data_IF_446038395942
#
_entry.id   IF_446038395942
#
_cell.length_a   1.000
_cell.length_b   1.000
_cell.length_c   1.000
_cell.angle_alpha   90.00
_cell.angle_beta   90.00
_cell.angle_gamma   90.00
#
_symmetry.space_group_name_H-M   'P 1'
#
loop_
_entity.id
_entity.type
_entity.pdbx_description
1 polymer ?
#
# COMPACT_ATOMS: atom_id res chain seq x y z
N UNK A 1 12.11 15.29 -8.63
CA UNK A 1 11.16 15.10 -8.34
C UNK A 1 9.52 15.67 -7.55
N UNK A 2 8.30 15.64 -8.18
CA UNK A 2 7.65 16.61 -7.88
C UNK A 2 6.40 16.15 -6.72
N UNK A 3 6.39 16.45 -5.31
CA UNK A 3 5.21 15.47 -4.67
C UNK A 3 3.89 16.71 -4.55
N UNK A 4 3.04 16.21 -5.34
CA UNK A 4 1.47 16.57 -4.75
C UNK A 4 0.64 16.28 -3.78
N UNK A 5 0.75 16.97 -3.02
CA UNK A 5 -0.54 17.05 -1.74
C UNK A 5 -1.66 18.26 -2.37
N UNK A 6 -2.86 17.74 -2.33
CA UNK A 6 -3.77 18.84 -2.08
C UNK A 6 -3.72 20.11 -2.95
N UNK A 7 -3.35 20.52 -4.67
CA UNK A 7 -3.40 21.74 -5.22
C UNK A 7 -2.03 22.21 -4.69
N UNK A 8 -0.77 21.91 -3.90
CA UNK A 8 0.74 22.33 -4.31
C UNK A 8 1.88 20.99 -4.78
N UNK A 9 2.26 21.35 -5.33
CA UNK A 9 3.49 20.45 -5.50
C UNK A 9 4.70 21.69 -4.98
N UNK A 10 5.40 20.53 -4.24
CA UNK A 10 6.79 20.90 -3.91
C UNK A 10 8.10 20.05 -4.35
N UNK A 11 8.87 20.61 -5.40
CA UNK A 11 9.94 20.31 -5.71
C UNK A 11 10.93 19.98 -4.31
N UNK A 12 11.73 18.96 -4.07
CA UNK A 12 12.76 18.47 -3.29
C UNK A 12 14.06 18.00 -3.67
N UNK A 13 15.15 19.00 -3.40
CA UNK A 13 16.05 18.39 -4.02
C UNK A 13 16.87 17.26 -2.63
N UNK A 14 17.30 16.32 -3.76
CA UNK A 14 17.94 15.00 -3.46
C UNK A 14 19.12 14.87 -3.41
N UNK A 15 19.96 13.91 -2.68
CA UNK A 15 21.18 13.58 -2.25
C UNK A 15 21.11 12.00 -1.94
N UNK A 16 21.80 10.86 -2.58
CA UNK A 16 22.26 9.58 -2.40
C UNK A 16 23.35 9.83 -0.87
N UNK A 17 23.02 8.90 -0.21
CA UNK A 17 22.37 7.88 0.14
C UNK A 17 21.08 8.72 1.34
N UNK A 18 19.98 8.38 1.09
CA UNK A 18 18.78 9.19 1.33
C UNK A 18 17.90 8.58 1.77
N UNK A 19 16.78 8.47 2.66
CA UNK A 19 15.79 7.41 2.76
C UNK A 19 14.32 8.17 2.34
N UNK A 20 13.27 8.03 0.88
CA UNK A 20 12.20 8.69 1.06
C UNK A 20 11.40 8.91 2.26
N UNK A 21 11.57 8.26 3.53
CA UNK A 21 11.04 8.68 5.00
C UNK A 21 11.79 10.45 5.61
N UNK A 22 13.15 10.06 5.33
CA UNK A 22 13.77 11.69 5.89
C UNK A 22 13.63 12.68 4.61
N UNK A 23 12.85 12.20 3.27
CA UNK A 23 13.19 13.25 2.64
C UNK A 23 11.72 14.35 2.86
N UNK A 24 10.49 13.14 3.10
CA UNK A 24 9.01 13.72 3.33
C UNK A 24 9.12 14.45 4.96
N UNK A 25 9.99 13.86 5.72
CA UNK A 25 10.08 14.25 7.10
C UNK A 25 9.54 15.60 7.38
N UNK A 26 10.65 16.92 6.75
CA UNK A 26 9.64 18.09 6.91
C UNK A 26 8.46 18.73 6.34
N UNK A 27 7.93 18.12 5.65
CA UNK A 27 6.38 17.76 4.77
C UNK A 27 5.80 17.05 6.04
N UNK A 28 6.01 15.58 6.32
CA UNK A 28 4.75 15.46 7.49
C UNK A 28 5.20 16.23 9.00
N UNK A 29 5.77 16.99 8.91
CA UNK A 29 6.32 18.09 10.07
C UNK A 29 4.99 19.39 10.10
N UNK A 30 4.99 19.84 8.55
CA UNK A 30 4.86 21.03 8.27
C UNK A 30 3.58 20.43 7.96
N UNK A 31 2.35 19.72 7.25
CA UNK A 31 1.30 19.61 7.46
C UNK A 31 0.53 18.96 8.79
N UNK A 32 1.58 18.25 9.70
CA UNK A 32 0.77 17.99 10.87
C UNK A 32 0.24 16.32 10.57
N UNK A 33 0.79 15.60 9.94
CA UNK A 33 0.56 13.98 9.52
C UNK A 33 0.48 13.18 10.57
N UNK A 34 -0.02 12.74 11.39
CA UNK A 34 -0.23 11.64 11.97
C UNK A 34 0.50 10.58 11.70
N UNK A 35 -0.05 9.79 10.68
CA UNK A 35 0.66 8.41 9.59
C UNK A 35 0.57 8.66 8.21
N UNK A 36 1.72 9.22 7.48
CA UNK A 36 2.02 9.79 6.30
C UNK A 36 1.95 8.19 5.73
N UNK A 37 1.08 7.96 4.22
CA UNK A 37 0.80 7.33 3.28
C UNK A 37 1.98 7.67 1.81
N UNK A 38 2.91 7.09 1.56
CA UNK A 38 3.43 7.49 0.31
C UNK A 38 3.09 6.60 -0.80
N UNK A 39 2.83 7.59 -1.95
CA UNK A 39 2.32 6.35 -3.07
C UNK A 39 2.67 7.37 -4.43
N UNK A 40 2.92 6.58 -5.21
CA UNK A 40 2.98 6.53 -6.84
C UNK A 40 1.76 7.40 -7.23
N UNK A 41 2.55 8.52 -7.98
CA UNK A 41 0.90 9.51 -8.87
C UNK A 41 0.42 8.44 -10.19
N UNK A 42 1.54 8.19 -10.74
CA UNK A 42 1.41 6.89 -11.87
C UNK A 42 0.45 5.90 -11.50
N UNK A 43 0.97 5.21 -10.49
CA UNK A 43 0.19 3.98 -10.09
C UNK A 43 -0.93 3.78 -9.00
N UNK A 44 -0.27 4.76 -7.85
CA UNK A 44 -1.32 4.75 -6.86
C UNK A 44 -0.36 3.55 -5.76
N UNK A 45 1.01 3.17 -6.43
CA UNK A 45 1.75 1.93 -5.34
C UNK A 45 2.33 2.63 -4.27
N UNK A 46 2.16 2.06 -3.53
CA UNK A 46 2.50 2.72 -2.05
C UNK A 46 4.14 2.40 -2.29
N UNK A 47 4.53 3.24 -1.78
CA UNK A 47 6.41 3.59 -1.78
C UNK A 47 6.67 3.49 -0.11
N UNK A 48 8.28 2.56 -0.41
CA UNK A 48 8.69 2.08 1.21
C UNK A 48 9.12 3.29 1.60
N UNK A 49 8.52 4.09 2.70
CA UNK A 49 9.70 4.98 3.08
C UNK A 49 11.17 4.56 3.67
N UNK A 50 11.71 3.33 3.83
CA UNK A 50 13.22 2.71 3.65
C UNK A 50 13.94 2.89 2.37
N UNK A 51 13.25 2.87 1.36
CA UNK A 51 13.60 2.66 -0.11
C UNK A 51 14.86 3.89 -0.17
N UNK A 52 15.91 3.81 -1.11
CA UNK A 52 16.89 5.25 -1.47
C UNK A 52 15.80 6.20 -2.47
N UNK A 53 15.87 7.54 -1.79
CA UNK A 53 15.55 7.98 -2.90
C UNK A 53 16.22 8.07 -4.45
N UNK A 54 17.14 7.54 -5.04
CA UNK A 54 17.48 7.35 -6.13
C UNK A 54 16.38 6.34 -7.30
N UNK A 55 15.92 5.43 -6.21
CA UNK A 55 15.24 4.61 -6.69
C UNK A 55 13.63 5.00 -7.39
N UNK A 56 13.44 6.78 -6.82
CA UNK A 56 12.48 7.66 -7.42
C UNK A 56 12.36 8.22 -8.31
N UNK A 57 13.99 8.75 -8.60
CA UNK A 57 14.58 9.97 -9.27
C UNK A 57 13.54 9.98 -10.80
N UNK A 58 12.83 11.26 -10.68
CA UNK A 58 11.76 11.74 -11.64
C UNK A 58 10.17 11.49 -11.71
N UNK A 59 9.97 11.11 -10.78
CA UNK A 59 8.52 10.10 -10.24
C UNK A 59 7.88 11.46 -9.38
N UNK A 60 6.64 11.34 -9.16
CA UNK A 60 5.79 12.16 -9.00
C UNK A 60 5.67 11.36 -7.01
N UNK A 61 5.22 12.01 -6.41
CA UNK A 61 5.01 11.02 -4.97
C UNK A 61 3.35 12.02 -4.45
N UNK A 62 3.02 11.23 -4.48
CA UNK A 62 1.12 11.38 -3.63
C UNK A 62 1.86 11.50 -2.54
N UNK A 63 1.65 12.51 -0.84
CA UNK A 63 1.58 11.58 0.08
C UNK A 63 -0.02 11.75 0.31
N UNK A 64 -0.50 11.16 1.45
CA UNK A 64 -1.80 10.95 2.31
C UNK A 64 -1.79 11.01 3.43
N UNK A 65 -2.90 11.34 4.26
CA UNK A 65 -3.32 10.80 5.71
C UNK A 65 -3.68 9.54 5.85
N UNK A 66 -2.87 8.37 6.26
CA UNK A 66 -3.62 7.53 6.65
C UNK A 66 -4.54 7.20 7.64
N UNK A 67 -5.52 8.28 7.90
CA UNK A 67 -6.40 8.12 9.18
C UNK A 67 -7.41 7.27 8.04
N UNK A 68 -7.56 5.44 8.77
CA UNK A 68 -8.64 4.89 8.26
C UNK A 68 -9.98 5.22 8.77
N UNK A 69 -10.73 4.95 7.91
CA UNK A 69 -12.42 5.52 8.04
C UNK A 69 -13.02 4.31 8.61
N UNK A 70 -13.26 4.41 9.65
CA UNK A 70 -13.62 3.14 10.76
C UNK A 70 -15.19 3.08 10.33
N UNK A 71 -15.57 2.12 10.56
CA UNK A 71 -17.39 2.21 10.54
C UNK A 71 -17.78 2.03 11.62
N UNK A 72 -19.01 2.75 12.38
CA UNK A 72 -19.18 2.81 13.91
C UNK A 72 -20.06 1.54 13.72
N UNK A 73 -20.13 1.25 13.30
CA UNK A 73 -20.93 -0.44 13.63
C UNK A 73 -19.67 -1.51 14.49
N UNK A 74 -18.30 -1.06 14.23
CA UNK A 74 -17.70 -1.61 14.81
C UNK A 74 -17.12 -0.80 16.31
N UNK A 75 -18.53 -0.72 16.90
CA UNK A 75 -17.95 0.27 18.17
C UNK A 75 -19.54 -0.57 18.59
N UNK A 76 -20.05 -1.11 18.55
CA UNK A 76 -20.98 -2.18 18.95
C UNK A 76 -20.69 -3.60 19.08
N UNK A 77 -20.03 -4.00 17.81
CA UNK A 77 -19.61 -5.81 18.29
C UNK A 77 -17.91 -5.50 18.24
N UNK A 78 -16.85 -5.76 18.80
CA UNK A 78 -15.87 -6.57 18.63
C UNK A 78 -15.40 -7.07 17.60
N UNK A 79 -16.11 -8.29 17.30
CA UNK A 79 -15.96 -9.33 16.22
C UNK A 79 -15.99 -8.75 14.67
N UNK A 80 -16.74 -7.69 14.14
CA UNK A 80 -16.90 -6.89 13.34
C UNK A 80 -15.92 -5.93 13.33
N UNK A 81 -15.21 -5.24 14.24
CA UNK A 81 -13.96 -4.78 14.33
C UNK A 81 -12.97 -5.56 13.89
N UNK A 82 -12.54 -6.63 14.33
CA UNK A 82 -11.49 -7.42 14.03
C UNK A 82 -11.88 -8.35 12.37
N UNK A 83 -12.47 -8.44 12.66
CA UNK A 83 -13.03 -8.87 10.85
C UNK A 83 -12.71 -6.98 10.04
N UNK A 84 -13.22 -6.12 10.12
CA UNK A 84 -12.76 -4.97 9.13
C UNK A 84 -11.43 -4.54 9.58
N UNK A 85 -10.70 -4.98 10.88
CA UNK A 85 -9.05 -4.62 10.94
C UNK A 85 -8.36 -5.75 9.96
N UNK A 86 -9.25 -6.74 9.71
CA UNK A 86 -8.46 -8.18 8.88
C UNK A 86 -8.83 -7.43 7.50
N UNK A 87 -9.78 -7.21 7.31
CA UNK A 87 -10.07 -6.61 6.03
C UNK A 87 -8.83 -5.68 5.61
N UNK A 88 -8.82 -4.56 6.11
CA UNK A 88 -7.81 -3.08 6.08
C UNK A 88 -6.45 -3.93 5.95
N UNK A 89 -6.10 -5.10 6.91
CA UNK A 89 -4.42 -5.70 6.89
C UNK A 89 -4.46 -6.58 5.77
N UNK A 90 -5.75 -6.84 4.56
CA UNK A 90 -5.13 -7.54 3.66
C UNK A 90 -5.31 -6.72 2.59
N UNK A 91 -5.94 -5.62 2.87
CA UNK A 91 -5.97 -4.31 1.59
C UNK A 91 -4.75 -4.16 1.52
N UNK A 92 -4.21 -3.58 2.87
CA UNK A 92 -2.35 -3.29 2.34
C UNK A 92 -1.91 -3.90 2.30
N UNK A 93 -2.00 -5.04 2.69
CA UNK A 93 -0.99 -6.21 1.89
C UNK A 93 -1.19 -6.30 0.61
N UNK A 94 -2.01 -6.76 -0.42
CA UNK A 94 -2.49 -6.71 -1.28
C UNK A 94 -1.68 -4.85 -2.40
N UNK A 95 -1.51 -3.53 -1.49
CA UNK A 95 -1.13 -2.97 -2.11
C UNK A 95 0.67 -2.45 -1.87
N UNK A 96 0.87 -3.72 -0.59
CA UNK A 96 2.17 -4.05 -0.88
C UNK A 96 2.97 -4.94 -1.53
N UNK A 97 2.31 -5.55 -1.84
CA UNK A 97 2.68 -6.88 -3.23
C UNK A 97 2.73 -6.01 -4.78
N UNK A 98 1.82 -5.01 -4.78
CA UNK A 98 1.64 -4.28 -6.06
C UNK A 98 3.08 -3.52 -6.23
N UNK A 99 3.34 -2.64 -5.30
CA UNK A 99 4.33 -1.84 -4.91
C UNK A 99 5.40 -2.03 -5.01
N UNK A 100 5.50 -3.47 -4.09
CA UNK A 100 7.00 -3.86 -4.27
C UNK A 100 7.28 -4.70 -6.33
N UNK A 101 6.47 -4.84 -6.31
CA UNK A 101 6.67 -5.54 -8.21
C UNK A 101 6.80 -3.73 -9.00
N UNK A 102 6.16 -2.66 -8.90
CA UNK A 102 6.60 -1.77 -9.48
C UNK A 102 7.85 -0.95 -9.04
N UNK A 103 8.04 -0.67 -8.18
CA UNK A 103 9.25 0.12 -7.31
C UNK A 103 10.51 -0.91 -7.49
N UNK A 104 10.78 -2.41 -7.12
CA UNK A 104 11.74 -3.04 -7.49
C UNK A 104 11.79 -3.76 -8.99
N UNK A 105 10.49 -4.32 -9.22
CA UNK A 105 10.37 -4.83 -10.75
C UNK A 105 10.69 -3.65 -11.64
N UNK A 106 10.19 -2.72 -11.79
CA UNK A 106 10.58 -1.74 -12.47
C UNK A 106 11.64 -0.88 -12.46
N UNK A 107 12.35 -1.18 -11.08
CA UNK A 107 13.92 -0.36 -11.22
C UNK A 107 14.83 -1.48 -11.46
N UNK A 108 14.70 -2.76 -11.21
CA UNK A 108 15.63 -3.91 -12.03
C UNK A 108 15.66 -3.97 -13.36
N UNK A 109 14.41 -3.35 -14.02
CA UNK A 109 14.19 -3.75 -15.45
C UNK A 109 14.80 -2.32 -16.29
N UNK A 110 14.76 -1.69 -15.58
CA UNK A 110 15.59 -0.22 -16.00
C UNK A 110 16.88 -0.29 -15.57
N UNK A 111 17.56 -1.33 -14.40
CA UNK A 111 18.80 -1.07 -14.47
C UNK A 111 19.53 -2.12 -15.56
N UNK A 112 18.52 -3.07 -16.01
CA UNK A 112 19.29 -4.29 -16.63
C UNK A 112 20.03 -5.18 -16.17
N UNK A 113 19.76 -5.27 -14.50
CA UNK A 113 20.34 -6.20 -13.87
C UNK A 113 20.17 -7.89 -13.56
N UNK A 114 18.67 -8.04 -14.89
CA UNK A 114 18.45 -9.14 -14.59
C UNK A 114 17.21 -9.40 -15.70
N UNK A 115 17.32 -11.01 -16.32
CA UNK A 115 17.04 -11.18 -17.55
C UNK A 115 15.38 -11.44 -17.37
N UNK A 116 14.99 -11.74 -18.25
CA UNK A 116 13.23 -11.28 -18.21
C UNK A 116 12.82 -12.79 -17.93
N UNK A 117 13.38 -13.90 -17.45
CA UNK A 117 13.32 -15.26 -16.91
C UNK A 117 13.43 -14.91 -15.20
N UNK A 118 14.53 -14.18 -14.86
CA UNK A 118 14.68 -14.27 -13.49
C UNK A 118 13.74 -13.37 -13.11
N UNK A 119 13.51 -12.01 -13.87
CA UNK A 119 12.58 -11.41 -13.50
C UNK A 119 10.87 -12.05 -12.90
N UNK A 120 10.60 -13.28 -13.91
CA UNK A 120 9.47 -13.33 -13.98
C UNK A 120 9.31 -14.73 -13.10
N UNK A 121 10.22 -14.93 -12.70
CA UNK A 121 10.78 -16.06 -11.20
C UNK A 121 10.94 -15.47 -9.94
N UNK A 122 11.23 -14.10 -9.55
CA UNK A 122 10.73 -13.62 -8.98
C UNK A 122 9.35 -12.71 -8.36
N UNK A 123 9.06 -11.65 -9.41
CA UNK A 123 8.05 -10.97 -9.66
C UNK A 123 6.70 -12.12 -10.40
N UNK A 124 6.82 -12.95 -10.60
CA UNK A 124 5.47 -13.33 -11.82
C UNK A 124 4.67 -14.21 -10.23
N UNK A 125 5.15 -14.64 -9.48
CA UNK A 125 4.40 -15.12 -8.71
C UNK A 125 3.82 -14.37 -7.60
N UNK A 126 3.94 -12.98 -7.68
CA UNK A 126 3.07 -11.98 -6.77
C UNK A 126 1.55 -11.38 -7.74
N UNK A 127 1.62 -11.77 -8.60
CA UNK A 127 0.72 -11.50 -9.81
C UNK A 127 -0.71 -12.49 -9.37
N UNK A 128 0.02 -13.89 -8.98
CA UNK A 128 -1.33 -14.89 -8.59
C UNK A 128 -1.83 -14.48 -7.33
N UNK A 129 -0.33 -14.13 -6.33
CA UNK A 129 -0.63 -13.79 -4.97
C UNK A 129 -1.28 -12.33 -4.52
N UNK A 130 -1.38 -11.76 -5.42
CA UNK A 130 -2.71 -10.52 -5.59
C UNK A 130 -3.72 -10.56 -5.98
N UNK A 131 -3.64 -11.45 -6.76
CA UNK A 131 -5.24 -12.03 -7.48
C UNK A 131 -5.94 -12.78 -6.36
N UNK A 132 -5.46 -13.59 -5.63
CA UNK A 132 -5.73 -14.35 -4.22
C UNK A 132 -6.39 -13.51 -3.17
N UNK A 133 -5.12 -12.66 -2.72
CA UNK A 133 -5.43 -11.53 -2.05
C UNK A 133 -6.59 -10.44 -2.11
N UNK A 134 -6.76 -10.23 -3.77
CA UNK A 134 -8.31 -9.74 -4.11
C UNK A 134 -9.28 -10.27 -3.77
N UNK A 135 -9.58 -11.61 -3.84
CA UNK A 135 -10.47 -12.39 -3.92
C UNK A 135 -10.44 -12.61 -2.26
N UNK A 136 -9.82 -12.78 -1.64
CA UNK A 136 -10.08 -12.58 -0.10
C UNK A 136 -10.58 -11.67 0.72
N UNK A 137 -10.07 -10.52 0.00
CA UNK A 137 -10.82 -8.83 0.24
C UNK A 137 -12.35 -9.13 0.12
N UNK A 138 -12.59 -9.35 -1.68
CA UNK A 138 -14.27 -9.38 -1.89
C UNK A 138 -14.78 -10.38 -1.08
N UNK A 139 -14.18 -11.53 -0.74
CA UNK A 139 -15.23 -12.56 0.86
C UNK A 139 -15.56 -11.52 1.62
N UNK A 140 -14.26 -10.85 1.95
CA UNK A 140 -14.45 -10.43 3.52
C UNK A 140 -15.41 -9.14 3.36
N UNK A 141 -14.96 -8.62 2.60
CA UNK A 141 -16.54 -7.21 2.38
C UNK A 141 -17.72 -8.00 2.04
N UNK A 142 -18.04 -9.01 1.28
CA UNK A 142 -19.23 -9.27 1.14
C UNK A 142 -20.04 -9.90 2.84
N UNK A 143 -19.16 -10.37 3.39
CA UNK A 143 -19.13 -10.78 4.81
C UNK A 143 -19.63 -9.41 6.00
N UNK A 144 -18.95 -8.78 5.48
CA UNK A 144 -19.37 -7.54 6.42
C UNK A 144 -20.30 -6.66 5.80
N UNK A 145 -20.57 -6.83 4.76
CA UNK A 145 -21.94 -5.88 4.04
C UNK A 145 -23.42 -6.76 4.81
N UNK A 146 -23.12 -8.29 4.62
CA UNK A 146 -24.04 -8.96 5.21
C UNK A 146 -23.92 -9.56 6.70
N UNK A 147 -23.17 -8.53 7.50
CA UNK A 147 -22.71 -8.79 9.06
C UNK A 147 -24.59 -9.13 9.77
N UNK A 148 -24.09 -10.54 10.07
CA UNK A 148 -25.38 -10.81 11.56
C UNK A 148 -24.46 -11.55 12.03
N UNK A 149 -24.67 -10.42 13.91
CA UNK A 149 -24.40 -11.03 15.00
C UNK A 149 -24.10 -12.20 15.37
N UNK A 150 -25.31 -12.72 15.16
CA UNK A 150 -25.51 -14.17 15.47
C UNK A 150 -25.15 -15.18 14.40
N UNK A 151 -24.56 -15.46 13.31
CA UNK A 151 -24.61 -16.33 12.46
C UNK A 151 -23.34 -16.10 11.58
N UNK A 152 -22.39 -15.45 11.94
CA UNK A 152 -20.82 -15.00 11.55
C UNK A 152 -20.20 -16.08 11.21
N UNK A 153 -19.98 -17.41 10.41
CA UNK A 153 -19.10 -18.14 9.95
C UNK A 153 -17.63 -17.87 9.40
N UNK A 154 -16.98 -17.24 10.37
CA UNK A 154 -15.51 -16.34 9.61
C UNK A 154 -14.78 -17.56 9.28
N UNK A 155 -15.23 -18.87 10.05
CA UNK A 155 -14.32 -19.84 9.42
C UNK A 155 -14.51 -20.68 8.34
N UNK A 156 -15.58 -20.44 7.79
CA UNK A 156 -15.29 -20.90 5.84
C UNK A 156 -14.80 -19.79 5.46
N UNK A 157 -14.09 -18.51 5.64
CA UNK A 157 -13.34 -17.87 4.91
C UNK A 157 -11.63 -18.47 5.17
N UNK A 158 -11.25 -19.15 6.24
CA UNK A 158 -10.14 -19.39 6.54
C UNK A 158 -9.39 -21.31 6.00
N UNK A 159 -10.72 -21.51 5.28
CA UNK A 159 -10.79 -22.88 5.28
C UNK A 159 -10.17 -23.44 4.01
N UNK A 160 -9.58 -22.59 3.10
CA UNK A 160 -9.40 -23.29 1.79
C UNK A 160 -7.57 -23.46 1.88
#
# INVERSE_FOLDING_TARGET
>A
MLLSWSNRATMLLTSSPMTVGELVLPLVAEFGVQKCLLLLAGSLARVDPAADVSLLEGDILLVEEGRRETNPRGECDIRFRLTEGLLHSECEYRRALGSAKELYGGAFRKLMCLDEEEHRLLFGGLDLLQATSKELCAQIQAVLENWDTEKTQLGMLVRR
#
